data_IF_785121395649
#
_entry.id   IF_785121395649
#
_cell.length_a   1.000
_cell.length_b   1.000
_cell.length_c   1.000
_cell.angle_alpha   90.00
_cell.angle_beta   90.00
_cell.angle_gamma   90.00
#
_symmetry.space_group_name_H-M   'P 1'
#
loop_
_entity.id
_entity.type
_entity.pdbx_description
1 polymer ?
#
# COMPACT_ATOMS: atom_id res chain seq x y z
N UNK A 1 8.52 -4.93 -24.92
CA UNK A 1 9.14 -5.84 -23.78
C UNK A 1 8.28 -7.15 -24.30
N UNK A 2 8.74 -8.44 -24.22
CA UNK A 2 8.73 -9.47 -25.29
C UNK A 2 8.13 -10.33 -23.77
N UNK A 3 6.37 -10.23 -23.35
CA UNK A 3 5.78 -11.11 -22.11
C UNK A 3 4.59 -11.68 -22.86
N UNK A 4 4.17 -12.74 -22.02
CA UNK A 4 3.58 -13.63 -21.76
C UNK A 4 2.16 -13.10 -20.83
N UNK A 5 2.49 -12.94 -19.83
CA UNK A 5 1.87 -12.23 -18.81
C UNK A 5 2.60 -10.64 -18.38
N UNK A 6 1.07 -9.95 -17.64
CA UNK A 6 1.19 -8.82 -17.02
C UNK A 6 0.20 -9.18 -15.74
N UNK A 7 1.07 -8.74 -14.90
CA UNK A 7 0.73 -8.93 -13.13
C UNK A 7 0.64 -7.39 -13.12
N UNK A 8 -0.31 -6.81 -12.37
CA UNK A 8 -1.06 -5.45 -12.10
C UNK A 8 -0.79 -5.35 -10.37
N UNK A 9 0.00 -4.44 -9.79
CA UNK A 9 -0.41 -3.89 -8.65
C UNK A 9 -1.92 -2.92 -8.24
N UNK A 10 -2.70 -2.56 -7.72
CA UNK A 10 -4.04 -2.21 -7.52
C UNK A 10 -3.97 -0.66 -6.97
N UNK A 11 -3.10 -0.65 -5.53
CA UNK A 11 -2.60 0.96 -5.41
C UNK A 11 -1.85 1.76 -6.10
N UNK A 12 -1.90 2.95 -6.33
CA UNK A 12 -1.09 4.09 -7.00
C UNK A 12 -1.10 3.46 -8.74
N UNK A 13 -1.44 2.07 -9.26
CA UNK A 13 -1.89 1.83 -10.38
C UNK A 13 -3.00 1.77 -11.36
N UNK A 14 -3.97 1.14 -10.79
CA UNK A 14 -5.52 1.10 -11.16
C UNK A 14 -6.06 2.25 -10.36
N UNK A 15 -5.79 2.29 -9.06
CA UNK A 15 -6.81 3.43 -8.47
C UNK A 15 -5.30 4.06 -7.15
N UNK A 16 -5.88 5.40 -7.47
CA UNK A 16 -5.36 6.44 -6.27
C UNK A 16 -5.97 6.22 -5.10
N UNK A 17 -4.77 5.96 -4.17
CA UNK A 17 -5.66 5.42 -2.66
C UNK A 17 -5.25 6.77 -1.79
N UNK A 18 -4.23 7.48 -2.65
CA UNK A 18 -3.09 8.45 -1.86
C UNK A 18 -3.92 9.33 -0.36
N UNK A 19 -5.12 9.57 -1.55
CA UNK A 19 -6.25 10.54 -0.58
C UNK A 19 -6.80 9.74 0.69
N UNK A 20 -7.42 8.43 0.10
CA UNK A 20 -8.47 7.87 0.83
C UNK A 20 -8.04 7.14 2.16
N UNK A 21 -6.53 6.99 2.38
CA UNK A 21 -5.49 6.23 3.58
C UNK A 21 -4.96 7.27 4.67
N UNK A 22 -4.62 8.28 3.71
CA UNK A 22 -4.63 9.58 4.42
C UNK A 22 -5.62 9.95 5.29
N UNK A 23 -6.95 10.32 4.94
CA UNK A 23 -7.66 10.88 5.63
C UNK A 23 -8.12 9.87 6.14
N UNK A 24 -7.66 8.94 6.14
CA UNK A 24 -8.41 7.62 7.40
C UNK A 24 -7.51 7.42 8.48
N UNK A 25 -5.82 7.57 7.95
CA UNK A 25 -5.27 7.76 9.12
C UNK A 25 -5.65 9.45 10.10
N UNK A 26 -5.79 10.28 9.46
CA UNK A 26 -5.92 12.03 10.14
C UNK A 26 -7.16 11.60 10.82
N UNK A 27 -8.13 11.86 10.35
CA UNK A 27 -9.13 11.46 11.10
C UNK A 27 -9.46 10.15 11.88
N UNK A 28 -8.94 9.34 11.67
CA UNK A 28 -9.11 8.45 12.77
C UNK A 28 -8.25 8.67 14.11
N UNK A 29 -6.84 9.32 14.20
CA UNK A 29 -6.45 9.76 15.08
C UNK A 29 -6.79 11.05 15.97
N UNK A 30 -7.99 12.13 14.98
CA UNK A 30 -8.60 12.86 15.89
C UNK A 30 -9.68 12.56 16.27
N UNK A 31 -10.98 11.50 15.64
CA UNK A 31 -12.02 10.55 16.04
C UNK A 31 -11.40 10.22 17.44
N UNK A 32 -10.30 9.72 17.85
CA UNK A 32 -10.37 8.76 18.83
C UNK A 32 -9.21 9.93 20.01
N UNK A 33 -9.02 10.52 19.63
CA UNK A 33 -8.06 11.48 20.72
C UNK A 33 -8.57 12.95 20.48
N UNK A 34 -9.13 13.44 19.55
CA UNK A 34 -9.69 14.93 20.11
C UNK A 34 -8.23 15.85 19.16
N UNK A 35 -7.34 14.77 18.48
CA UNK A 35 -6.58 15.66 17.90
C UNK A 35 -5.31 14.49 17.09
N UNK A 36 -5.16 15.45 16.07
CA UNK A 36 -4.40 14.70 14.75
C UNK A 36 -3.08 15.47 14.69
N UNK A 37 -2.12 15.06 13.78
CA UNK A 37 -1.45 15.72 12.65
C UNK A 37 -1.68 15.60 11.55
N UNK A 38 -1.59 16.91 10.53
CA UNK A 38 -1.53 16.57 9.29
C UNK A 38 -1.23 15.97 7.85
N UNK A 39 -1.62 16.52 6.81
CA UNK A 39 -1.17 15.51 5.89
C UNK A 39 0.44 15.31 5.57
N UNK A 40 1.21 16.55 5.93
CA UNK A 40 2.65 16.90 5.92
C UNK A 40 2.75 16.01 6.63
N UNK A 41 2.30 15.47 7.79
CA UNK A 41 3.24 14.89 9.27
C UNK A 41 2.88 13.56 8.61
N UNK A 42 1.90 12.97 7.98
CA UNK A 42 1.51 11.55 7.84
C UNK A 42 2.72 11.34 6.88
N UNK A 43 2.99 11.93 5.73
CA UNK A 43 4.10 12.03 4.76
C UNK A 43 5.75 12.06 5.49
N UNK A 44 5.72 12.15 6.46
CA UNK A 44 6.79 12.27 7.34
C UNK A 44 6.87 10.85 7.79
N UNK A 45 6.07 10.29 8.39
CA UNK A 45 5.89 8.74 9.09
C UNK A 45 6.25 7.90 7.72
N UNK A 46 5.20 7.94 6.42
CA UNK A 46 6.15 7.04 5.14
C UNK A 46 7.17 7.47 4.67
N UNK A 47 7.88 8.67 5.25
CA UNK A 47 9.73 8.84 4.80
C UNK A 47 10.21 8.29 5.45
N UNK A 48 9.68 7.80 6.64
CA UNK A 48 10.68 7.54 8.10
C UNK A 48 10.65 5.85 8.07
N UNK A 49 9.91 5.21 7.21
CA UNK A 49 10.04 3.86 6.38
C UNK A 49 9.20 2.87 7.70
N UNK A 50 9.25 1.35 7.29
CA UNK A 50 9.44 0.42 8.06
C UNK A 50 8.48 -0.21 8.57
N UNK A 51 6.54 0.40 8.17
CA UNK A 51 5.69 0.11 8.74
C UNK A 51 4.84 -0.36 7.41
N UNK A 52 4.42 -1.45 7.84
CA UNK A 52 4.06 -2.90 6.98
C UNK A 52 2.66 -2.58 6.60
N UNK A 53 1.72 -1.20 7.18
CA UNK A 53 0.47 -1.12 6.38
C UNK A 53 -0.14 0.56 7.12
N UNK A 54 -1.00 0.81 6.95
CA UNK A 54 -1.37 1.85 7.01
C UNK A 54 -2.30 2.15 8.78
N UNK A 55 -2.23 0.96 9.11
CA UNK A 55 -2.84 0.53 10.44
C UNK A 55 -1.71 1.08 11.21
N UNK A 56 -0.66 0.34 11.16
CA UNK A 56 0.78 0.18 11.93
C UNK A 56 1.21 2.03 11.42
N UNK A 57 1.01 2.64 10.87
CA UNK A 57 1.43 4.06 10.39
C UNK A 57 0.08 4.76 11.40
N UNK A 58 -0.95 4.54 11.11
CA UNK A 58 -2.13 5.03 11.92
C UNK A 58 -1.85 4.85 13.56
N UNK A 59 -1.50 4.12 14.23
CA UNK A 59 -1.13 3.59 15.24
C UNK A 59 0.46 4.25 16.08
N UNK A 60 1.28 4.82 14.78
CA UNK A 60 2.71 5.30 15.31
C UNK A 60 1.95 7.14 15.33
N UNK A 61 1.43 7.12 14.58
CA UNK A 61 0.72 8.83 14.44
C UNK A 61 -0.21 9.06 16.06
N UNK A 62 -0.76 8.10 16.40
CA UNK A 62 -1.22 8.23 17.47
C UNK A 62 -0.54 8.11 18.30
N UNK A 63 0.71 7.81 18.85
CA UNK A 63 1.33 7.54 19.64
C UNK A 63 2.61 8.59 19.78
N UNK A 64 2.74 9.80 18.36
CA UNK A 64 2.72 10.97 18.26
C UNK A 64 2.15 12.16 19.11
N UNK A 65 1.13 12.14 19.17
CA UNK A 65 0.15 12.30 19.69
C UNK A 65 -0.07 12.69 20.76
N UNK A 66 -0.06 11.21 21.60
CA UNK A 66 -0.07 10.74 23.06
C UNK A 66 0.84 11.56 23.55
N UNK A 67 2.11 11.55 23.17
CA UNK A 67 3.53 11.73 23.65
C UNK A 67 3.67 12.93 23.53
N UNK A 68 2.98 14.05 22.58
CA UNK A 68 2.55 15.17 22.59
C UNK A 68 2.06 16.30 23.79
N UNK A 69 1.12 15.04 24.12
CA UNK A 69 0.11 15.45 24.93
C UNK A 69 0.27 15.17 26.37
N UNK A 70 1.20 14.11 26.74
CA UNK A 70 2.18 14.22 27.61
C UNK A 70 3.45 14.74 28.02
N UNK A 71 4.21 15.84 27.43
CA UNK A 71 4.97 16.16 27.21
C UNK A 71 6.35 16.30 26.23
N UNK A 72 6.20 15.26 25.60
CA UNK A 72 7.46 15.34 24.22
C UNK A 72 7.16 16.50 23.56
N UNK A 73 9.01 16.78 23.93
CA UNK A 73 9.12 18.21 23.33
C UNK A 73 9.25 18.84 21.66
N UNK A 74 9.46 17.40 21.21
CA UNK A 74 10.05 17.35 19.68
C UNK A 74 8.60 17.51 19.26
N UNK A 75 8.97 18.20 17.99
CA UNK A 75 7.81 18.50 16.86
C UNK A 75 7.82 16.40 15.96
N UNK A 76 6.92 16.75 14.74
CA UNK A 76 6.56 15.62 14.03
C UNK A 76 7.50 15.33 13.22
N UNK A 77 8.64 16.20 13.00
CA UNK A 77 9.66 16.39 12.06
C UNK A 77 10.67 15.21 13.12
N UNK A 78 11.07 15.81 14.34
CA UNK A 78 12.28 15.32 15.64
C UNK A 78 11.54 13.96 15.93
N UNK A 79 10.58 13.59 15.91
CA UNK A 79 9.51 12.15 16.23
C UNK A 79 9.90 11.51 14.71
N UNK A 80 10.11 11.95 13.94
CA UNK A 80 10.06 10.56 12.38
C UNK A 80 11.59 10.66 12.28
N UNK A 81 12.11 11.31 12.61
CA UNK A 81 13.72 11.58 12.48
C UNK A 81 14.28 10.08 13.61
N UNK A 82 13.30 10.27 14.15
CA UNK A 82 14.46 9.58 15.64
C UNK A 82 13.95 7.98 15.14
N UNK A 83 12.65 7.69 14.63
CA UNK A 83 11.89 6.66 14.30
C UNK A 83 12.54 5.83 13.29
N UNK A 84 12.99 6.67 12.39
CA UNK A 84 13.67 6.25 11.05
C UNK A 84 15.31 5.71 11.71
N UNK A 85 16.05 6.95 13.13
CA UNK A 85 17.41 6.41 12.58
C UNK A 85 17.54 4.60 13.64
N UNK A 86 15.78 4.70 13.89
CA UNK A 86 16.30 3.22 14.67
C UNK A 86 14.86 1.99 13.62
N UNK A 87 15.44 2.41 12.50
CA UNK A 87 14.85 1.51 11.58
C UNK A 87 12.91 1.60 10.94
N UNK A 88 12.92 3.02 11.80
CA UNK A 88 11.54 2.72 11.45
C UNK A 88 10.42 2.02 11.83
N UNK A 89 8.89 2.30 11.26
CA UNK A 89 7.80 1.00 11.75
C UNK A 89 7.13 1.79 13.32
N UNK A 90 6.55 0.90 13.56
CA UNK A 90 6.05 1.40 14.58
C UNK A 90 6.66 0.81 15.98
N UNK A 91 7.21 -0.45 16.12
CA UNK A 91 7.96 -0.58 17.28
C UNK A 91 9.22 0.26 17.43
N UNK A 92 9.86 0.94 16.14
CA UNK A 92 10.53 1.84 16.60
C UNK A 92 9.97 3.09 17.01
N UNK A 93 8.38 3.42 16.31
CA UNK A 93 8.08 4.89 17.42
C UNK A 93 7.74 4.63 18.45
N UNK A 94 7.38 3.04 19.23
CA UNK A 94 7.31 2.83 20.79
C UNK A 94 8.62 2.64 21.21
N UNK A 95 9.84 2.44 20.60
CA UNK A 95 11.09 3.15 21.27
C UNK A 95 11.29 4.47 21.33
N UNK A 96 11.00 5.03 20.55
CA UNK A 96 11.15 6.51 20.68
C UNK A 96 10.46 7.09 21.96
N UNK A 97 9.17 6.61 22.33
CA UNK A 97 8.36 6.98 23.28
C UNK A 97 8.98 6.40 24.65
N UNK A 98 9.29 5.24 24.64
CA UNK A 98 9.68 4.82 25.93
C UNK A 98 11.20 5.17 26.30
N UNK A 99 11.79 6.23 25.17
CA UNK A 99 13.40 6.37 25.69
C UNK A 99 13.37 7.72 25.89
N UNK A 100 11.59 8.74 25.83
CA UNK A 100 11.41 10.23 26.37
C UNK A 100 11.02 10.23 27.61
N UNK A 101 11.23 10.91 28.38
CA UNK A 101 10.98 11.66 30.44
C UNK A 101 10.00 11.04 30.40
N UNK A 102 8.87 10.27 30.00
CA UNK A 102 7.07 10.85 29.76
C UNK A 102 6.90 9.55 30.85
N UNK A 103 5.92 9.59 31.21
CA UNK A 103 4.28 8.91 32.27
C UNK A 103 4.60 7.54 31.62
N UNK A 104 4.73 6.40 31.21
CA UNK A 104 4.30 5.50 30.59
C UNK A 104 2.43 5.19 30.38
N UNK A 105 2.09 5.39 32.00
CA UNK A 105 0.36 5.25 31.97
C UNK A 105 0.03 6.37 31.30
N UNK A 106 0.84 7.84 30.99
CA UNK A 106 -0.16 8.69 30.49
C UNK A 106 0.13 8.65 28.64
N UNK A 107 0.39 7.65 28.06
CA UNK A 107 0.92 7.19 26.62
C UNK A 107 0.42 6.10 26.40
N UNK A 108 0.73 4.90 27.08
CA UNK A 108 0.53 3.83 26.54
C UNK A 108 -1.02 3.21 27.28
N UNK A 109 -1.24 3.39 28.86
CA UNK A 109 -2.25 3.52 28.93
C UNK A 109 -3.55 4.37 28.65
N UNK A 110 -3.09 4.98 27.71
CA UNK A 110 -4.14 5.60 26.94
C UNK A 110 -4.30 5.06 25.52
N UNK A 111 -3.20 4.62 24.71
CA UNK A 111 -3.05 4.17 23.46
C UNK A 111 -3.90 2.97 23.29
N UNK A 112 -5.13 2.83 22.22
CA UNK A 112 -5.93 1.88 21.78
C UNK A 112 -6.15 1.55 20.68
N UNK A 113 -4.87 0.76 20.06
CA UNK A 113 -4.90 0.48 18.83
C UNK A 113 -5.95 -0.40 18.24
N UNK A 114 -7.18 -1.46 18.94
CA UNK A 114 -8.41 -1.70 18.17
C UNK A 114 -8.95 -1.10 18.00
N UNK A 115 -9.30 -0.14 18.73
CA UNK A 115 -10.10 1.52 18.47
C UNK A 115 -10.05 2.18 17.93
N UNK A 116 -8.41 2.48 17.52
CA UNK A 116 -7.99 3.16 15.64
C UNK A 116 -8.67 2.45 14.77
N UNK A 117 -7.93 1.14 14.66
CA UNK A 117 -8.19 -0.35 13.13
C UNK A 117 -9.45 0.23 13.17
N UNK A 118 -10.60 0.02 14.21
CA UNK A 118 -12.12 0.47 13.89
C UNK A 118 -12.66 1.53 13.29
N UNK A 119 -11.86 2.64 13.89
CA UNK A 119 -12.41 3.73 13.72
C UNK A 119 -11.46 3.76 11.88
N UNK A 120 -10.62 3.51 11.66
CA UNK A 120 -10.27 3.28 10.48
C UNK A 120 -10.58 2.70 9.17
N UNK A 121 -11.13 1.57 9.35
CA UNK A 121 -12.02 0.55 8.88
C UNK A 121 -13.30 1.10 8.76
N UNK A 122 -13.90 1.97 9.53
CA UNK A 122 -15.27 2.23 9.53
C UNK A 122 -15.19 3.36 8.34
N UNK A 123 -13.91 4.75 8.54
CA UNK A 123 -14.20 5.77 7.40
C UNK A 123 -13.74 4.91 6.24
N UNK A 124 -12.25 3.93 6.13
CA UNK A 124 -11.86 3.68 4.85
C UNK A 124 -13.38 2.87 3.89
N UNK A 125 -13.68 2.22 4.74
CA UNK A 125 -14.88 1.12 4.02
C UNK A 125 -16.48 1.88 3.97
N UNK A 126 -16.38 2.65 5.11
CA UNK A 126 -17.69 3.04 5.26
C UNK A 126 -18.42 2.28 5.46
N UNK A 127 -20.00 2.31 6.57
CA UNK A 127 -20.96 1.70 7.32
C UNK A 127 -20.88 0.02 6.60
N UNK A 128 -21.85 -0.05 5.10
CA UNK A 128 -21.94 -1.02 4.83
C UNK A 128 -21.12 -2.06 4.69
N UNK A 129 -19.92 -1.55 3.96
CA UNK A 129 -19.04 -2.53 3.78
C UNK A 129 -18.12 -3.23 4.86
N UNK A 130 -18.26 -1.56 6.27
CA UNK A 130 -18.26 -2.83 7.25
C UNK A 130 -18.85 -3.75 8.05
N UNK A 131 -20.45 -3.22 8.15
CA UNK A 131 -20.56 -4.72 8.12
C UNK A 131 -20.53 -5.81 7.29
N UNK A 132 -20.68 -5.73 5.82
CA UNK A 132 -20.22 -7.19 5.27
C UNK A 132 -18.51 -7.59 5.44
N UNK A 133 -17.84 -6.84 5.71
CA UNK A 133 -16.61 -7.17 5.44
C UNK A 133 -15.88 -7.82 6.98
N UNK A 134 -16.08 -6.76 8.09
CA UNK A 134 -15.73 -6.46 9.67
C UNK A 134 -16.59 -7.41 10.22
N UNK A 135 -17.95 -7.75 10.09
CA UNK A 135 -19.23 -8.56 10.75
C UNK A 135 -19.33 -8.10 11.95
N UNK A 136 -19.65 -6.81 12.13
CA UNK A 136 -20.12 -6.21 13.07
C UNK A 136 -21.14 -4.85 12.52
N UNK A 137 -21.37 -4.06 13.67
CA UNK A 137 -21.90 -2.99 13.59
C UNK A 137 -20.46 -2.03 13.72
N UNK A 138 -20.31 -0.63 12.57
CA UNK A 138 -19.27 0.25 12.77
C UNK A 138 -19.89 1.22 14.05
N UNK A 139 -18.53 1.79 13.94
CA UNK A 139 -18.71 2.70 15.49
C UNK A 139 -19.47 4.15 15.12
N UNK A 140 -19.85 4.60 13.94
CA UNK A 140 -20.56 5.65 12.99
C UNK A 140 -21.13 5.37 11.63
N UNK A 141 -22.12 6.01 11.57
CA UNK A 141 -22.51 5.90 10.06
C UNK A 141 -21.28 6.86 9.09
N UNK A 142 -20.84 6.15 8.30
CA UNK A 142 -20.40 7.05 7.01
C UNK A 142 -20.52 6.17 5.58
N UNK A 143 -20.34 6.85 4.44
CA UNK A 143 -20.01 6.44 3.19
C UNK A 143 -18.62 5.34 2.86
N UNK A 144 -17.35 5.93 3.36
CA UNK A 144 -16.35 5.07 3.16
C UNK A 144 -15.62 6.34 1.95
N UNK A 145 -14.66 6.37 2.71
CA UNK A 145 -13.14 7.01 1.32
C UNK A 145 -12.90 5.97 0.02
N UNK A 146 -13.09 4.50 0.51
CA UNK A 146 -12.82 3.27 -0.66
C UNK A 146 -13.35 3.82 -2.35
N UNK A 147 -14.74 5.15 -1.44
CA UNK A 147 -15.47 5.37 -2.83
C UNK A 147 -15.62 5.79 -3.35
N UNK A 148 -14.41 7.13 -2.68
CA UNK A 148 -14.13 8.45 -3.34
C UNK A 148 -12.63 8.07 -4.47
N UNK A 149 -11.97 7.14 -4.43
CA UNK A 149 -10.85 6.81 -4.86
C UNK A 149 -10.67 6.65 -6.65
N UNK A 150 -10.12 8.09 -7.31
CA UNK A 150 -10.14 7.90 -8.75
C UNK A 150 -9.46 6.54 -9.04
N UNK A 151 -9.96 6.36 -10.39
CA UNK A 151 -9.76 5.23 -11.14
C UNK A 151 -8.24 5.84 -12.00
N UNK A 152 -7.11 5.51 -12.26
CA UNK A 152 -5.89 5.07 -12.94
C UNK A 152 -6.13 4.50 -14.52
N UNK A 153 -6.33 3.48 -14.38
CA UNK A 153 -6.03 3.24 -15.70
C UNK A 153 -7.98 3.45 -16.13
N UNK A 154 -7.18 3.17 -17.75
CA UNK A 154 -8.36 3.48 -18.42
C UNK A 154 -8.38 2.14 -19.14
N UNK A 155 -10.07 1.94 -19.80
CA UNK A 155 -10.74 0.95 -19.80
C UNK A 155 -10.26 0.67 -21.30
N UNK A 156 -9.65 1.27 -22.12
CA UNK A 156 -9.14 0.68 -23.65
C UNK A 156 -7.63 0.37 -23.11
N UNK A 157 -7.06 0.44 -21.61
CA UNK A 157 -5.76 -0.12 -21.64
C UNK A 157 -6.44 -1.48 -21.37
N UNK A 158 -7.36 -1.77 -20.33
CA UNK A 158 -7.29 -3.12 -19.78
C UNK A 158 -8.23 -3.98 -20.89
N UNK A 159 -8.70 -3.35 -21.84
CA UNK A 159 -9.14 -3.73 -23.02
C UNK A 159 -8.34 -4.73 -23.39
N UNK A 160 -7.09 -3.63 -24.05
CA UNK A 160 -5.71 -4.13 -24.88
C UNK A 160 -4.88 -5.27 -24.11
N UNK A 161 -4.78 -5.03 -22.92
CA UNK A 161 -3.94 -5.99 -21.90
C UNK A 161 -4.88 -7.27 -21.61
N UNK A 162 -5.81 -7.50 -21.65
CA UNK A 162 -6.44 -8.55 -21.19
C UNK A 162 -6.74 -9.03 -22.57
N UNK A 163 -6.35 -8.40 -23.51
CA UNK A 163 -6.89 -9.26 -25.34
C UNK A 163 -5.45 -9.74 -25.88
N UNK A 164 -4.69 -9.00 -25.66
CA UNK A 164 -3.11 -9.71 -25.85
C UNK A 164 -2.30 -10.32 -24.82
N UNK A 165 -2.57 -10.55 -23.28
CA UNK A 165 -1.82 -10.76 -22.11
C UNK A 165 -2.41 -11.82 -21.85
N UNK A 166 -2.03 -12.62 -20.37
CA UNK A 166 -2.85 -13.17 -19.39
C UNK A 166 -2.46 -12.35 -18.36
N UNK A 167 -3.85 -11.84 -17.93
CA UNK A 167 -3.54 -10.85 -16.71
C UNK A 167 -3.66 -11.61 -15.33
N UNK A 168 -2.61 -10.54 -14.40
CA UNK A 168 -2.75 -11.53 -12.91
C UNK A 168 -3.07 -9.69 -11.86
N UNK A 169 -3.42 -10.47 -10.80
CA UNK A 169 -3.34 -9.01 -10.27
C UNK A 169 -2.26 -9.59 -8.30
N UNK A 170 -1.52 -8.62 -8.46
CA UNK A 170 -0.55 -8.92 -7.05
C UNK A 170 -0.69 -7.42 -6.16
N UNK A 171 -1.49 -7.18 -5.45
CA UNK A 171 -1.34 -6.51 -4.16
C UNK A 171 -1.66 -6.87 -2.79
N UNK A 172 -0.90 -5.87 -1.88
CA UNK A 172 -1.36 -5.50 -0.32
C UNK A 172 -2.39 -5.49 0.35
N UNK A 173 -3.90 -5.49 -0.41
CA UNK A 173 -5.10 -5.43 -0.01
C UNK A 173 -5.25 -6.65 0.31
N UNK A 174 -6.36 -6.98 1.32
CA UNK A 174 -7.15 -7.83 1.85
C UNK A 174 -8.25 -8.30 -0.10
N UNK A 175 -8.47 -9.37 0.14
CA UNK A 175 -8.49 -9.86 -1.33
C UNK A 175 -10.79 -9.29 -1.28
N UNK A 176 -11.46 -9.16 -0.09
CA UNK A 176 -12.78 -8.35 -0.45
C UNK A 176 -12.27 -6.78 -0.83
N UNK A 177 -11.48 -6.09 -0.06
CA UNK A 177 -11.36 -4.80 -0.83
C UNK A 177 -10.62 -4.21 -2.13
N UNK A 178 -9.52 -5.79 -2.61
CA UNK A 178 -9.12 -5.70 -4.05
C UNK A 178 -10.39 -6.32 -4.83
N UNK A 179 -11.28 -6.94 -4.37
CA UNK A 179 -12.65 -7.21 -5.35
C UNK A 179 -13.51 -6.47 -5.61
N UNK A 180 -13.85 -5.15 -4.75
CA UNK A 180 -14.07 -3.87 -4.92
C UNK A 180 -13.41 -2.92 -5.70
N UNK A 181 -11.99 -2.99 -5.75
CA UNK A 181 -11.19 -1.72 -6.20
C UNK A 181 -11.52 -2.44 -8.07
N UNK A 182 -11.45 -3.97 -8.23
CA UNK A 182 -11.51 -4.33 -9.79
C UNK A 182 -12.41 -4.30 -10.00
N UNK A 183 -13.74 -4.58 -8.96
CA UNK A 183 -14.95 -4.55 -9.89
C UNK A 183 -15.39 -2.98 -10.41
N UNK A 184 -14.87 -1.78 -9.60
CA UNK A 184 -15.04 -0.33 -9.70
C UNK A 184 -14.38 0.13 -11.03
N UNK A 185 -12.69 -0.24 -11.24
CA UNK A 185 -12.04 -0.47 -12.71
C UNK A 185 -12.70 -1.21 -13.71
N UNK A 186 -13.47 -2.19 -13.67
CA UNK A 186 -14.27 -3.27 -14.55
C UNK A 186 -13.18 -4.21 -14.86
N UNK A 187 -12.01 -4.42 -14.39
CA UNK A 187 -10.71 -5.37 -14.28
C UNK A 187 -11.67 -7.04 -14.04
N UNK A 188 -11.67 -7.80 -14.67
CA UNK A 188 -12.25 -9.37 -13.92
C UNK A 188 -11.51 -10.23 -14.25
N UNK A 189 -10.83 -10.83 -13.85
CA UNK A 189 -9.51 -11.61 -13.54
C UNK A 189 -10.10 -12.89 -12.10
N UNK A 190 -9.65 -14.34 -12.63
CA UNK A 190 -9.91 -15.40 -11.92
C UNK A 190 -9.31 -15.28 -10.72
N UNK A 191 -10.10 -15.71 -9.60
CA UNK A 191 -9.47 -15.81 -8.63
C UNK A 191 -8.49 -16.27 -8.07
N UNK A 192 -7.86 -17.63 -8.82
CA UNK A 192 -6.11 -17.89 -9.12
C UNK A 192 -5.34 -17.13 -9.91
N UNK A 193 -5.66 -16.12 -9.98
CA UNK A 193 -5.12 -15.30 -11.10
C UNK A 193 -4.95 -13.94 -9.89
N UNK A 194 -5.62 -14.19 -9.17
CA UNK A 194 -5.26 -12.91 -7.83
C UNK A 194 -4.17 -13.45 -6.84
N UNK A 195 -3.48 -12.72 -5.95
CA UNK A 195 -2.76 -12.47 -4.98
C UNK A 195 -2.62 -11.41 -3.74
N UNK A 196 -3.33 -11.52 -2.88
CA UNK A 196 -3.88 -10.64 -2.19
C UNK A 196 -3.16 -10.66 -0.57
N UNK A 197 -3.27 -9.90 0.38
CA UNK A 197 -2.49 -9.99 1.91
C UNK A 197 -3.03 -11.54 2.50
N UNK A 198 -4.50 -11.68 1.89
CA UNK A 198 -4.52 -13.09 2.72
C UNK A 198 -4.21 -14.14 2.41
N UNK A 199 -3.16 -14.30 1.05
CA UNK A 199 -2.99 -15.01 0.46
C UNK A 199 -1.33 -15.31 1.39
N UNK A 200 -0.53 -14.41 1.65
CA UNK A 200 0.67 -14.70 1.58
C UNK A 200 0.91 -13.92 3.51
N UNK A 201 1.87 -14.48 4.68
CA UNK A 201 2.28 -13.74 5.73
C UNK A 201 3.31 -12.59 5.10
N UNK A 202 4.49 -13.01 3.71
CA UNK A 202 5.28 -12.44 3.74
C UNK A 202 5.39 -11.06 2.82
N UNK A 203 4.22 -10.99 2.28
CA UNK A 203 4.38 -9.44 1.69
C UNK A 203 5.63 -9.73 0.30
N UNK A 204 5.13 -8.46 -0.32
CA UNK A 204 6.48 -7.76 -1.36
C UNK A 204 7.39 -7.25 -0.10
N UNK A 205 8.65 -7.52 -1.39
CA UNK A 205 9.12 -8.06 -2.23
C UNK A 205 9.98 -9.66 -2.21
N UNK A 206 8.97 -10.33 -1.31
CA UNK A 206 9.18 -11.75 -1.34
C UNK A 206 8.94 -12.46 -2.74
N UNK A 207 9.57 -12.92 -3.29
CA UNK A 207 8.81 -13.18 -4.74
C UNK A 207 7.98 -14.71 -4.76
N UNK A 208 7.85 -15.19 -3.97
CA UNK A 208 6.42 -16.26 -4.22
C UNK A 208 5.31 -15.72 -4.89
N UNK A 209 4.72 -14.84 -4.56
CA UNK A 209 3.56 -14.50 -4.88
C UNK A 209 3.91 -14.17 -6.58
N UNK A 210 4.65 -13.74 -7.56
CA UNK A 210 4.83 -13.28 -8.33
C UNK A 210 5.14 -14.75 -9.11
N UNK A 211 6.19 -15.59 -8.84
CA UNK A 211 6.53 -17.06 -9.40
C UNK A 211 5.42 -17.80 -9.53
N UNK A 212 4.23 -17.65 -8.10
CA UNK A 212 3.39 -18.52 -8.21
C UNK A 212 2.21 -17.99 -9.01
N UNK A 213 2.31 -16.79 -9.45
CA UNK A 213 1.53 -15.93 -10.53
C UNK A 213 1.23 -16.49 -11.67
N UNK A 214 3.16 -16.63 -11.95
CA UNK A 214 3.67 -16.89 -13.53
C UNK A 214 3.57 -18.50 -13.62
N UNK A 215 3.21 -19.40 -12.63
CA UNK A 215 2.69 -20.93 -12.63
C UNK A 215 1.62 -20.68 -13.21
N UNK A 216 0.50 -19.74 -12.48
CA UNK A 216 -1.21 -20.42 -12.77
C UNK A 216 -1.54 -19.21 -13.91
N UNK A 217 -0.92 -18.56 -14.60
CA UNK A 217 -0.71 -17.93 -15.88
C UNK A 217 -0.33 -18.36 -17.25
N UNK A 218 0.21 -19.62 -17.27
CA UNK A 218 1.62 -20.51 -17.67
C UNK A 218 1.98 -19.59 -18.56
N UNK A 219 2.98 -18.54 -18.06
CA UNK A 219 3.86 -17.69 -18.07
C UNK A 219 5.05 -17.92 -18.02
N UNK A 220 6.16 -17.67 -19.05
CA UNK A 220 7.33 -17.87 -19.64
C UNK A 220 7.74 -16.51 -19.05
N UNK A 221 7.43 -15.65 -19.76
CA UNK A 221 7.86 -13.94 -19.31
C UNK A 221 6.73 -13.00 -18.53
N UNK A 222 7.14 -12.48 -17.94
CA UNK A 222 6.00 -12.10 -16.99
C UNK A 222 6.51 -10.57 -16.46
N UNK A 223 5.60 -9.11 -17.18
CA UNK A 223 5.59 -8.16 -16.77
C UNK A 223 4.91 -7.97 -15.25
N UNK A 224 5.35 -7.14 -14.16
CA UNK A 224 5.36 -6.87 -13.21
C UNK A 224 5.10 -5.36 -12.61
N UNK A 225 3.73 -4.32 -12.93
CA UNK A 225 3.75 -2.78 -12.77
C UNK A 225 3.11 -2.38 -11.60
N UNK A 226 4.22 -1.96 -10.66
CA UNK A 226 3.89 -1.63 -9.30
C UNK A 226 4.06 0.02 -9.19
N UNK A 227 3.89 0.75 -8.25
CA UNK A 227 3.91 1.90 -7.96
C UNK A 227 5.39 2.21 -6.32
N UNK A 228 5.48 0.96 -6.04
CA UNK A 228 6.60 0.86 -4.80
C UNK A 228 7.99 0.35 -5.45
N UNK A 229 9.04 0.85 -4.64
CA UNK A 229 10.33 0.31 -4.70
C UNK A 229 10.22 -1.47 -4.64
N UNK A 230 9.14 -1.63 -3.66
CA UNK A 230 9.12 -3.24 -3.56
C UNK A 230 8.61 -4.24 -4.61
N UNK A 231 7.50 -3.71 -5.21
CA UNK A 231 7.13 -4.40 -6.86
C UNK A 231 7.78 -4.46 -7.79
N UNK A 232 9.04 -3.50 -7.87
CA UNK A 232 10.26 -3.80 -8.77
C UNK A 232 10.85 -4.45 -7.94
N UNK A 233 11.38 -5.02 -6.88
CA UNK A 233 12.20 -5.93 -5.78
C UNK A 233 11.37 -6.99 -5.92
N UNK A 234 10.11 -7.18 -6.05
CA UNK A 234 9.26 -8.49 -5.90
C UNK A 234 9.91 -9.28 -7.19
N UNK A 235 9.53 -8.36 -8.64
CA UNK A 235 10.12 -8.95 -9.80
C UNK A 235 11.54 -9.28 -10.02
N UNK A 236 12.47 -8.67 -9.49
CA UNK A 236 14.64 -9.27 -9.71
C UNK A 236 14.19 -10.01 -8.12
N UNK A 237 13.57 -9.92 -7.38
CA UNK A 237 13.79 -11.38 -6.72
C UNK A 237 13.19 -12.64 -7.25
N UNK A 238 11.68 -12.41 -8.04
CA UNK A 238 11.43 -13.54 -8.49
C UNK A 238 12.46 -14.38 -10.00
N UNK A 239 13.20 -13.01 -10.39
CA UNK A 239 14.39 -13.75 -11.97
C UNK A 239 15.12 -14.52 -10.92
N UNK A 240 15.94 -14.18 -9.68
CA UNK A 240 16.96 -14.50 -9.06
C UNK A 240 16.63 -16.08 -8.28
N UNK A 241 15.22 -16.04 -8.08
CA UNK A 241 14.47 -17.61 -7.37
C UNK A 241 13.98 -18.37 -8.32
N UNK A 242 14.21 -18.07 -9.87
CA UNK A 242 13.20 -18.55 -10.94
C UNK A 242 13.84 -18.64 -11.88
N UNK A 243 15.43 -19.07 -12.76
CA UNK A 243 16.04 -19.64 -13.69
C UNK A 243 15.04 -19.97 -14.94
N UNK A 244 14.16 -20.43 -14.36
CA UNK A 244 13.09 -20.81 -15.57
C UNK A 244 12.58 -19.61 -16.62
N UNK A 245 12.45 -18.93 -16.02
CA UNK A 245 11.12 -17.59 -16.15
C UNK A 245 12.39 -16.34 -16.07
N UNK A 246 11.15 -15.61 -17.42
CA UNK A 246 12.33 -14.17 -17.35
C UNK A 246 10.59 -13.24 -16.36
N UNK A 247 11.33 -12.41 -15.52
CA UNK A 247 10.39 -11.35 -14.71
C UNK A 247 11.13 -9.68 -14.72
N UNK A 248 9.99 -8.86 -15.70
CA UNK A 248 10.51 -7.68 -15.53
C UNK A 248 9.57 -6.62 -14.88
N UNK A 249 10.60 -5.97 -13.85
CA UNK A 249 9.80 -5.14 -13.06
C UNK A 249 9.12 -3.68 -13.36
N UNK A 250 8.21 -3.13 -13.47
CA UNK A 250 7.94 -1.93 -14.07
C UNK A 250 7.58 -1.08 -13.21
N UNK A 251 8.05 -0.28 -12.80
CA UNK A 251 7.48 1.22 -11.97
C UNK A 251 6.66 2.08 -12.80
N UNK A 252 5.67 2.49 -12.52
CA UNK A 252 4.94 3.25 -12.24
C UNK A 252 4.90 4.47 -11.56
N UNK A 253 4.84 5.83 -12.18
CA UNK A 253 4.87 7.05 -11.14
C UNK A 253 3.42 7.67 -10.81
N UNK A 254 2.71 7.07 -11.00
CA UNK A 254 1.37 7.49 -10.32
C UNK A 254 1.26 7.32 -8.73
N UNK A 255 1.77 6.57 -8.16
CA UNK A 255 2.06 6.14 -6.96
C UNK A 255 2.86 7.01 -5.78
N UNK A 256 3.70 6.83 -5.18
CA UNK A 256 4.15 8.01 -3.97
C UNK A 256 6.03 8.03 -4.80
N UNK A 257 5.95 7.91 -5.87
CA UNK A 257 7.60 7.91 -6.46
C UNK A 257 7.11 8.20 -8.11
N UNK A 258 7.66 9.68 -7.53
CA UNK A 258 7.16 10.72 -9.40
C UNK A 258 7.93 11.15 -9.67
N UNK A 259 8.00 11.79 -10.72
CA UNK A 259 9.28 12.51 -11.78
C UNK A 259 10.28 11.95 -11.99
N UNK A 260 11.26 12.56 -11.90
CA UNK A 260 12.86 12.41 -12.16
C UNK A 260 13.41 11.32 -11.16
N UNK A 261 13.12 12.08 -10.07
CA UNK A 261 13.58 11.17 -8.47
C UNK A 261 12.77 10.09 -8.99
N UNK A 262 11.62 9.52 -8.67
CA UNK A 262 11.34 8.36 -8.46
C UNK A 262 11.37 8.04 -9.68
N UNK A 263 11.88 7.71 -10.60
CA UNK A 263 12.39 7.45 -12.10
C UNK A 263 13.88 6.80 -11.52
N UNK A 264 14.25 7.90 -11.58
CA UNK A 264 16.19 7.18 -10.73
C UNK A 264 15.67 5.84 -9.43
N UNK A 265 14.83 5.84 -8.80
CA UNK A 265 15.04 4.95 -7.36
C UNK A 265 14.22 3.97 -8.41
N UNK A 266 13.62 3.80 -9.47
CA UNK A 266 12.84 2.67 -9.96
C UNK A 266 14.05 1.91 -10.49
N UNK A 267 14.73 2.56 -11.15
CA UNK A 267 16.08 2.17 -12.14
C UNK A 267 17.14 1.32 -11.31
N UNK A 268 17.71 2.38 -10.34
CA UNK A 268 18.49 1.71 -9.25
C UNK A 268 17.73 0.57 -8.71
N UNK A 269 17.24 0.45 -8.16
CA UNK A 269 15.92 -1.09 -7.69
C UNK A 269 16.25 -1.88 -8.49
N UNK A 270 16.18 -1.88 -9.57
CA UNK A 270 16.49 -2.80 -10.63
C UNK A 270 15.43 -2.74 -11.57
N UNK A 271 14.46 -1.84 -11.93
CA UNK A 271 13.43 -1.42 -13.07
C UNK A 271 13.55 -1.95 -14.42
N UNK A 272 13.26 -2.80 -15.29
CA UNK A 272 13.03 -3.22 -16.36
C UNK A 272 12.97 -2.17 -17.82
N UNK A 273 11.52 -1.00 -16.70
CA UNK A 273 11.10 -0.20 -17.14
C UNK A 273 10.63 0.75 -16.65
N UNK A 274 10.21 2.21 -16.72
CA UNK A 274 9.32 2.75 -15.92
C UNK A 274 8.89 3.76 -16.74
N UNK A 275 7.43 3.77 -16.73
CA UNK A 275 6.04 4.04 -17.30
C UNK A 275 5.56 5.50 -16.44
N UNK A 276 4.88 6.74 -16.76
CA UNK A 276 4.34 7.70 -16.37
C UNK A 276 2.74 7.18 -15.52
N UNK A 277 2.48 6.26 -16.07
CA UNK A 277 1.16 5.66 -15.74
C UNK A 277 0.73 4.30 -16.17
N UNK A 278 -0.30 3.53 -15.77
CA UNK A 278 -0.35 2.46 -16.02
C UNK A 278 -0.60 2.42 -17.92
N UNK A 279 -1.19 3.33 -18.31
CA UNK A 279 -1.85 3.65 -19.87
C UNK A 279 -1.17 3.62 -20.31
N UNK A 280 0.22 3.81 -19.97
CA UNK A 280 1.60 3.24 -21.32
C UNK A 280 2.36 1.83 -21.44
N UNK A 281 1.69 0.90 -20.66
CA UNK A 281 1.57 -0.16 -20.66
C UNK A 281 1.80 -1.32 -21.66
N UNK A 282 0.35 -0.64 -22.94
CA UNK A 282 -0.06 -1.61 -24.17
C UNK A 282 1.38 -1.25 -25.39
N UNK A 283 2.00 0.31 -24.98
CA UNK A 283 2.83 0.72 -26.08
C UNK A 283 4.30 -0.40 -26.01
N UNK A 284 4.58 0.02 -24.59
CA UNK A 284 5.69 -0.89 -23.55
C UNK A 284 5.84 -2.21 -24.05
N UNK A 285 4.96 -2.91 -23.95
CA UNK A 285 5.15 -4.43 -24.18
C UNK A 285 4.61 -4.74 -25.54
N UNK A 286 4.90 -6.37 -25.87
CA UNK A 286 4.82 -6.65 -27.45
C UNK A 286 4.37 -8.23 -26.60
N UNK A 287 3.47 -8.99 -26.99
CA UNK A 287 3.32 -10.11 -27.40
C UNK A 287 4.10 -11.36 -28.03
#
# INVERSE_FOLDING_TARGET
>A
MDVDAVVLDIDGVLVDVADSYRRAIVESVDRVYGRTIDDAGIQRFKDAGGFNNDWELTDAAALYVLAREAGYDGDVATFTDAVAARGGGLDAAEAVVRAAPLDDDDVFGRWAPDRLRETFQALYLGADLYRDLEGGEPPFETRGYIHDEPVLVEPATLETLTERFAVGVLTGRPAAEAAIALDRVGLSVPDAHRFTMDDWAAGKPHPRALTTLADRLDAARVAFAGDTLDDVRTAVNAADADADRTYYGVGVLTGGLTGDSGRRAYEDAGAAAVVETVNDLPDLLDS
#
